data_IF_616184506522
#
_entry.id   IF_616184506522
#
_cell.length_a   1.000
_cell.length_b   1.000
_cell.length_c   1.000
_cell.angle_alpha   90.00
_cell.angle_beta   90.00
_cell.angle_gamma   90.00
#
_symmetry.space_group_name_H-M   'P 1'
#
loop_
_entity.id
_entity.type
_entity.pdbx_description
1 polymer ?
#
# COMPACT_ATOMS: atom_id res chain seq x y z
N UNK A 1 -13.98 -3.60 14.78
CA UNK A 1 -13.84 -2.64 14.15
C UNK A 1 -12.91 -1.74 14.97
N UNK A 2 -12.61 -1.49 13.72
CA UNK A 2 -11.34 0.22 14.37
C UNK A 2 -12.52 0.84 14.29
N UNK A 3 -11.78 1.64 15.56
CA UNK A 3 -12.60 2.62 16.23
C UNK A 3 -11.85 4.28 16.25
N UNK A 4 -10.58 4.13 15.65
CA UNK A 4 -9.75 5.30 15.04
C UNK A 4 -8.96 5.25 13.73
N UNK A 5 -8.57 5.26 13.19
CA UNK A 5 -7.88 5.54 11.98
C UNK A 5 -6.60 6.18 12.27
N UNK A 6 -6.90 7.28 12.71
CA UNK A 6 -6.26 8.72 13.00
C UNK A 6 -4.39 8.16 13.44
N UNK A 7 -4.65 6.90 14.39
CA UNK A 7 -3.43 5.88 14.80
C UNK A 7 -3.13 4.63 13.90
N UNK A 8 -3.21 4.81 12.73
CA UNK A 8 -3.53 3.27 11.94
C UNK A 8 -2.16 3.65 10.88
N UNK A 9 -1.26 3.05 10.28
CA UNK A 9 -0.67 3.22 9.13
C UNK A 9 -0.40 1.52 8.24
N UNK A 10 -0.62 1.79 7.34
CA UNK A 10 -1.29 0.56 6.50
C UNK A 10 0.64 0.28 5.30
N UNK A 11 1.32 -0.88 5.68
CA UNK A 11 2.47 -1.39 5.41
C UNK A 11 2.29 -2.43 4.15
N UNK A 12 2.51 -2.41 2.86
CA UNK A 12 2.62 -2.99 1.95
C UNK A 12 3.97 -3.76 1.34
N UNK A 13 3.99 -4.79 1.94
CA UNK A 13 5.34 -5.56 1.59
C UNK A 13 4.57 -6.75 0.70
N UNK A 14 5.46 -6.90 -0.54
CA UNK A 14 5.58 -7.54 -1.67
C UNK A 14 6.14 -8.91 -1.27
N UNK A 15 5.55 -9.79 -0.72
CA UNK A 15 6.17 -11.03 -0.54
C UNK A 15 6.77 -11.71 -1.27
N UNK A 16 6.13 -11.52 -2.70
CA UNK A 16 7.04 -12.26 -3.85
C UNK A 16 8.31 -11.78 -4.19
N UNK A 17 8.58 -10.62 -3.71
CA UNK A 17 9.98 -10.36 -3.88
C UNK A 17 11.16 -10.81 -3.06
N UNK A 18 10.80 -11.33 -1.60
CA UNK A 18 11.60 -11.66 -1.11
C UNK A 18 12.26 -13.14 -0.94
N UNK A 19 13.66 -12.86 -1.05
CA UNK A 19 14.25 -13.89 -1.60
C UNK A 19 14.46 -13.88 -3.73
N UNK A 20 13.73 -13.79 -4.14
CA UNK A 20 13.66 -14.25 -5.21
C UNK A 20 14.83 -13.15 -6.40
N UNK A 21 15.96 -12.61 -6.06
CA UNK A 21 16.20 -11.76 -6.74
C UNK A 21 15.52 -10.89 -7.91
N UNK A 22 14.21 -10.60 -7.85
CA UNK A 22 13.33 -9.96 -8.48
C UNK A 22 13.23 -8.56 -7.41
N UNK A 23 12.67 -7.69 -8.21
CA UNK A 23 12.38 -6.52 -7.85
C UNK A 23 10.88 -5.90 -8.51
N UNK A 24 10.20 -5.34 -7.18
CA UNK A 24 9.19 -4.67 -7.51
C UNK A 24 9.32 -3.19 -8.28
N UNK A 25 8.47 -2.84 -9.64
CA UNK A 25 8.82 -1.77 -10.24
C UNK A 25 7.85 -0.30 -9.49
N UNK A 26 7.93 0.71 -9.22
CA UNK A 26 7.23 1.61 -9.27
C UNK A 26 5.54 1.61 -9.27
N UNK A 27 5.45 1.00 -10.71
CA UNK A 27 4.12 1.26 -11.15
C UNK A 27 3.38 -0.11 -9.90
N UNK A 28 3.97 -0.94 -10.30
CA UNK A 28 3.10 -2.34 -9.50
C UNK A 28 2.55 -2.11 -8.28
N UNK A 29 3.60 -0.99 -7.21
CA UNK A 29 3.54 -0.39 -6.06
C UNK A 29 2.08 0.22 -5.93
N UNK A 30 2.21 1.91 -7.01
CA UNK A 30 0.96 2.45 -7.29
C UNK A 30 -0.14 1.69 -7.02
N UNK A 31 -0.07 0.59 -8.59
CA UNK A 31 -1.68 0.20 -8.39
C UNK A 31 -1.62 -0.75 -7.40
N UNK A 32 -0.86 -1.45 -6.23
CA UNK A 32 -1.23 -2.09 -4.70
C UNK A 32 -1.83 -1.16 -3.92
N UNK A 33 -1.38 0.37 -4.07
CA UNK A 33 -1.74 1.57 -3.52
C UNK A 33 -3.00 2.04 -3.98
N UNK A 34 -3.58 1.84 -4.50
CA UNK A 34 -4.59 2.23 -5.71
C UNK A 34 -5.64 1.74 -5.18
N UNK A 35 -5.58 0.07 -4.87
CA UNK A 35 -6.72 -0.62 -4.51
C UNK A 35 -7.03 -0.65 -3.35
N UNK A 36 -5.75 -0.61 -2.68
CA UNK A 36 -6.01 -0.40 -1.26
C UNK A 36 -6.74 0.63 -0.55
N UNK A 37 -6.34 2.26 -1.28
CA UNK A 37 -7.32 3.32 -1.14
C UNK A 37 -8.81 2.81 -2.13
N UNK A 38 -8.53 2.70 -2.80
CA UNK A 38 -10.26 2.30 -3.23
C UNK A 38 -10.94 1.27 -2.16
N UNK A 39 -10.44 0.46 -2.05
CA UNK A 39 -10.90 -0.98 -0.55
C UNK A 39 -11.13 -0.28 0.51
N UNK A 40 -10.38 0.95 1.91
CA UNK A 40 -10.74 2.01 2.10
C UNK A 40 -12.08 2.82 1.73
N UNK A 41 -11.80 3.31 1.00
CA UNK A 41 -13.03 4.17 0.39
C UNK A 41 -14.94 3.52 0.53
N UNK A 42 -14.77 2.17 -0.37
CA UNK A 42 -15.94 2.03 -0.25
C UNK A 42 -16.13 0.65 0.94
N UNK A 43 -14.70 0.63 1.92
CA UNK A 43 -15.61 -0.75 3.14
C UNK A 43 -14.84 0.15 4.18
N UNK A 44 -14.65 1.63 4.18
CA UNK A 44 -14.85 2.20 5.56
C UNK A 44 -15.61 3.45 5.78
N UNK A 45 -14.69 4.28 4.53
CA UNK A 45 -15.34 6.02 4.23
C UNK A 45 -14.45 6.36 3.42
N UNK A 46 -14.93 7.61 2.69
CA UNK A 46 -13.50 8.34 1.91
C UNK A 46 -13.01 9.56 2.47
N UNK A 47 -13.10 9.23 4.16
CA UNK A 47 -12.37 10.33 4.73
C UNK A 47 -11.17 9.98 5.35
N UNK A 48 -11.40 8.69 5.98
CA UNK A 48 -10.23 8.04 6.16
C UNK A 48 -8.97 7.05 5.21
N UNK A 49 -9.73 6.93 3.52
CA UNK A 49 -8.96 6.76 2.29
C UNK A 49 -8.22 7.71 1.86
N UNK A 50 -8.60 8.87 2.55
CA UNK A 50 -8.18 9.99 2.11
C UNK A 50 -6.28 10.33 2.89
N UNK A 51 -6.94 9.82 4.28
CA UNK A 51 -6.26 10.54 5.62
C UNK A 51 -4.76 9.28 5.66
N UNK A 52 -5.30 8.07 6.00
CA UNK A 52 -4.82 6.95 6.04
C UNK A 52 -3.26 6.73 5.18
N UNK A 53 -2.17 6.95 5.81
CA UNK A 53 -0.81 6.65 4.74
C UNK A 53 -0.91 5.05 4.80
N UNK A 54 -0.63 4.72 3.57
CA UNK A 54 0.16 3.31 2.56
C UNK A 54 1.37 3.53 2.49
N UNK A 55 2.26 2.57 2.92
CA UNK A 55 3.97 2.61 3.01
C UNK A 55 4.25 1.67 2.12
N UNK A 56 4.67 1.99 1.33
CA UNK A 56 5.58 0.58 0.55
C UNK A 56 6.78 0.47 1.37
N UNK A 57 6.81 -1.43 1.81
CA UNK A 57 7.92 -1.67 2.84
C UNK A 57 8.55 -2.87 1.47
N UNK A 58 9.80 -2.59 1.09
CA UNK A 58 10.63 -3.09 -0.36
C UNK A 58 11.64 -2.56 -0.82
N UNK A 59 12.02 -3.24 -1.64
CA UNK A 59 13.02 -2.52 -2.49
C UNK A 59 12.69 -2.41 -4.11
N UNK A 60 12.56 -1.09 -5.06
CA UNK A 60 12.32 -0.36 -5.57
C UNK A 60 13.27 -0.52 -6.32
N UNK A 61 13.08 -0.97 -7.63
CA UNK A 61 13.94 -0.55 -9.44
C UNK A 61 13.36 0.48 -9.76
N UNK A 62 14.49 1.56 -9.58
CA UNK A 62 14.23 2.48 -10.71
C UNK A 62 14.77 2.68 -11.89
N UNK A 63 15.42 1.37 -12.19
CA UNK A 63 15.76 1.10 -13.62
C UNK A 63 14.98 0.33 -14.20
N UNK A 64 14.14 1.02 -15.52
CA UNK A 64 13.61 0.18 -16.51
C UNK A 64 15.12 -0.05 -17.49
#
# INVERSE_FOLDING_TARGET
>A
KISNWDNVVLAYEPVWVIGTRKVAIPAQAQEVHAELQKWLKENVNAEVAASTRIIYRGILSLLC
#
